data_IF_250817280466
#
_entry.id   IF_250817280466
#
_cell.length_a   1.000
_cell.length_b   1.000
_cell.length_c   1.000
_cell.angle_alpha   90.00
_cell.angle_beta   90.00
_cell.angle_gamma   90.00
#
_symmetry.space_group_name_H-M   'P 1'
#
loop_
_entity.id
_entity.type
_entity.pdbx_description
1 polymer ?
#
# COMPACT_ATOMS: atom_id res chain seq x y z
N UNK A 1 -12.12 6.61 17.58
CA UNK A 1 -10.89 7.44 18.23
C UNK A 1 -10.27 6.81 18.70
N UNK A 2 -10.51 6.30 19.94
CA UNK A 2 -9.79 5.81 20.95
C UNK A 2 -9.34 4.25 20.73
N UNK A 3 -9.91 3.64 20.43
CA UNK A 3 -9.60 2.15 20.53
C UNK A 3 -8.67 1.84 19.07
N UNK A 4 -8.81 2.59 17.89
CA UNK A 4 -7.52 2.84 16.84
C UNK A 4 -6.21 2.86 17.59
N UNK A 5 -6.37 3.84 18.49
CA UNK A 5 -5.11 3.59 18.72
C UNK A 5 -4.06 3.25 19.83
N UNK A 6 -5.13 2.17 20.37
CA UNK A 6 -4.68 1.23 20.79
C UNK A 6 -4.58 0.05 20.37
N UNK A 7 -4.26 0.09 19.21
CA UNK A 7 -4.84 -1.14 17.71
C UNK A 7 -3.56 -0.67 16.90
N UNK A 8 -3.08 0.52 17.06
CA UNK A 8 -1.77 1.03 16.48
C UNK A 8 -0.64 0.16 16.14
N UNK A 9 -0.31 -0.43 17.15
CA UNK A 9 1.07 -1.84 17.50
C UNK A 9 0.49 -2.68 16.72
N UNK A 10 -1.06 -3.34 16.69
CA UNK A 10 -1.55 -4.48 16.10
C UNK A 10 -1.56 -4.09 14.73
N UNK A 11 -1.70 -2.92 14.39
CA UNK A 11 -2.53 -2.91 12.93
C UNK A 11 -0.67 -2.70 12.08
N UNK A 12 0.14 -2.18 12.33
CA UNK A 12 2.04 -1.97 12.60
C UNK A 12 1.74 -3.53 12.05
N UNK A 13 2.09 -4.65 13.46
CA UNK A 13 2.50 -5.67 12.76
C UNK A 13 1.56 -6.59 12.06
N UNK A 14 0.28 -6.37 11.80
CA UNK A 14 0.00 -7.12 10.72
C UNK A 14 0.21 -6.34 8.86
N UNK A 15 0.42 -4.97 9.05
CA UNK A 15 1.67 -4.46 7.96
C UNK A 15 2.64 -4.94 7.46
N UNK A 16 3.28 -5.10 8.92
CA UNK A 16 4.71 -5.81 8.52
C UNK A 16 4.66 -7.61 8.07
N UNK A 17 3.66 -8.16 8.79
CA UNK A 17 3.53 -9.47 8.52
C UNK A 17 3.35 -9.48 6.59
N UNK A 18 2.27 -8.39 6.50
CA UNK A 18 1.79 -8.76 4.82
C UNK A 18 2.93 -8.43 4.02
N UNK A 19 3.97 -7.05 4.37
CA UNK A 19 4.76 -6.96 3.51
C UNK A 19 6.07 -8.12 3.45
N UNK A 20 6.25 -8.68 4.06
CA UNK A 20 7.27 -9.88 4.36
C UNK A 20 7.31 -11.00 4.67
N UNK A 21 6.12 -11.60 4.31
CA UNK A 21 5.02 -12.43 3.77
C UNK A 21 4.55 -13.03 2.04
N UNK A 22 5.09 -14.20 1.18
CA UNK A 22 4.30 -14.20 0.46
C UNK A 22 2.27 -14.59 0.79
N UNK A 23 1.22 -13.72 -0.24
CA UNK A 23 0.13 -14.34 -0.13
C UNK A 23 -0.28 -15.34 -1.29
N UNK A 24 0.38 -16.54 -0.36
CA UNK A 24 -0.14 -17.77 -1.13
C UNK A 24 -1.21 -18.27 -0.68
N UNK A 25 -2.03 -18.27 -1.59
CA UNK A 25 -3.77 -18.79 -1.05
C UNK A 25 -4.21 -20.22 -2.15
N UNK A 26 -3.21 -21.48 -1.40
CA UNK A 26 -3.49 -23.05 -1.12
C UNK A 26 -4.14 -22.92 -0.15
N UNK A 27 -4.44 -25.07 -0.16
CA UNK A 27 -5.16 -25.69 0.65
C UNK A 27 -4.38 -25.22 2.30
N UNK A 28 -3.09 -25.20 2.22
CA UNK A 28 -2.10 -24.88 3.10
C UNK A 28 -1.59 -23.24 2.90
N UNK A 29 -2.25 -22.49 2.99
CA UNK A 29 -1.98 -21.18 2.78
C UNK A 29 -1.78 -20.61 4.34
N UNK A 30 -1.01 -19.73 4.62
CA UNK A 30 -1.36 -19.13 5.87
C UNK A 30 -2.49 -18.67 5.93
N UNK A 31 -3.47 -18.76 6.85
CA UNK A 31 -4.85 -17.56 6.84
C UNK A 31 -4.26 -16.47 7.51
N UNK A 32 -3.23 -16.45 8.38
CA UNK A 32 -2.75 -15.35 8.68
C UNK A 32 -2.34 -13.92 7.88
N UNK A 33 -1.81 -14.42 6.67
CA UNK A 33 -1.92 -13.03 5.93
C UNK A 33 -3.06 -12.57 5.40
N UNK A 34 -4.09 -13.62 5.56
CA UNK A 34 -5.87 -13.08 5.29
C UNK A 34 -5.99 -12.12 6.21
N UNK A 35 -6.22 -12.54 7.60
CA UNK A 35 -6.42 -12.10 8.73
C UNK A 35 -5.63 -10.68 8.88
N UNK A 36 -4.32 -10.36 8.48
CA UNK A 36 -3.48 -8.90 8.94
C UNK A 36 -4.02 -8.24 7.65
N UNK A 37 -4.36 -9.03 6.42
CA UNK A 37 -4.95 -7.66 5.38
C UNK A 37 -6.18 -7.10 6.06
N UNK A 38 -7.21 -8.26 6.59
CA UNK A 38 -8.24 -7.75 7.03
C UNK A 38 -8.42 -6.57 8.07
N UNK A 39 -7.30 -7.50 9.32
CA UNK A 39 -7.00 -6.05 9.76
C UNK A 39 -6.72 -5.19 9.95
N UNK A 40 -5.56 -4.57 8.90
CA UNK A 40 -5.24 -3.06 8.57
C UNK A 40 -6.40 -2.85 7.62
N UNK A 41 -7.05 -3.66 6.57
CA UNK A 41 -8.18 -2.54 5.90
C UNK A 41 -9.28 -2.04 7.22
N UNK A 42 -9.36 -2.88 8.43
CA UNK A 42 -10.64 -2.36 9.11
C UNK A 42 -10.21 -1.35 9.86
N UNK A 43 -8.75 -1.32 10.28
CA UNK A 43 -8.08 -0.62 11.16
C UNK A 43 -7.79 1.11 9.97
N UNK A 44 -7.64 1.00 8.80
CA UNK A 44 -7.97 2.13 7.94
C UNK A 44 -8.83 2.86 7.71
N UNK A 45 -10.16 2.25 7.53
CA UNK A 45 -11.74 2.49 7.62
C UNK A 45 -12.10 2.85 8.64
N UNK A 46 -11.55 2.62 10.07
CA UNK A 46 -11.91 3.11 11.32
C UNK A 46 -11.06 4.22 11.55
N UNK A 47 -10.21 4.49 11.56
CA UNK A 47 -8.35 5.23 12.09
C UNK A 47 -8.59 6.50 11.64
N UNK A 48 -9.22 7.65 12.22
CA UNK A 48 -9.04 9.03 11.74
C UNK A 48 -7.45 9.28 11.64
N UNK A 49 -6.48 8.10 12.02
CA UNK A 49 -5.19 9.13 11.93
C UNK A 49 -4.37 8.74 10.33
N UNK A 50 -5.14 7.67 10.14
CA UNK A 50 -4.73 7.64 8.30
C UNK A 50 -5.52 8.30 7.14
N UNK A 51 -5.03 8.75 6.22
CA UNK A 51 -5.31 8.73 4.62
C UNK A 51 -5.28 8.29 3.50
N UNK A 52 -5.62 7.30 3.10
CA UNK A 52 -5.11 6.89 2.18
C UNK A 52 -6.26 7.28 0.52
N UNK A 53 -4.81 7.58 -0.23
CA UNK A 53 -5.51 7.99 -1.70
C UNK A 53 -5.17 6.80 -2.29
N UNK A 54 -6.11 6.24 -3.44
CA UNK A 54 -5.90 5.27 -4.36
C UNK A 54 -5.78 6.53 -5.81
N UNK A 55 -4.07 6.55 -6.35
CA UNK A 55 -3.87 7.32 -7.65
C UNK A 55 -4.17 6.59 -8.98
N UNK A 56 -5.05 7.71 -9.34
CA UNK A 56 -5.15 7.31 -10.82
C UNK A 56 -4.33 6.34 -11.13
N UNK A 57 -3.07 6.62 -11.59
CA UNK A 57 -2.06 6.02 -12.40
C UNK A 57 -1.67 4.29 -11.37
N UNK A 58 -2.46 4.22 -10.77
CA UNK A 58 -2.38 2.95 -10.04
C UNK A 58 -3.31 1.67 -10.76
N UNK A 59 -4.20 2.43 -11.47
CA UNK A 59 -5.34 1.68 -12.03
C UNK A 59 -4.69 0.42 -13.17
N UNK A 60 -3.45 0.24 -13.22
CA UNK A 60 -2.65 -0.34 -14.52
C UNK A 60 -2.84 -1.74 -13.85
N UNK A 61 -2.24 -1.66 -12.47
CA UNK A 61 -1.65 -2.61 -11.59
C UNK A 61 -2.39 -2.59 -10.70
N UNK A 62 -3.43 -1.98 -9.84
CA UNK A 62 -3.55 -2.28 -8.28
C UNK A 62 -5.18 -2.93 -8.86
N UNK A 63 -5.19 -4.17 -9.56
CA UNK A 63 -6.00 -4.61 -10.20
C UNK A 63 -6.32 -6.24 -9.01
N UNK A 64 -5.86 -6.12 -8.16
CA UNK A 64 -6.30 -7.96 -7.19
C UNK A 64 -6.20 -7.21 -5.73
N UNK A 65 -7.19 -8.09 -4.98
CA UNK A 65 -7.18 -7.56 -3.63
C UNK A 65 -6.03 -7.97 -2.88
N UNK A 66 -5.16 -8.82 -3.73
CA UNK A 66 -3.88 -9.22 -2.93
C UNK A 66 -2.91 -7.68 -3.22
N UNK A 67 -2.67 -7.34 -4.19
CA UNK A 67 -1.82 -5.76 -4.36
C UNK A 67 -2.00 -4.91 -3.80
N UNK A 68 -3.64 -4.47 -3.58
CA UNK A 68 -4.26 -3.57 -3.09
C UNK A 68 -3.99 -3.70 -1.47
N UNK A 69 -3.94 -4.88 -0.52
CA UNK A 69 -3.40 -5.52 0.72
C UNK A 69 -2.50 -4.72 0.95
N UNK A 70 -1.31 -5.24 -0.33
CA UNK A 70 0.34 -4.74 0.25
C UNK A 70 0.57 -3.07 0.07
N UNK A 71 -0.39 -2.67 -0.55
CA UNK A 71 -0.71 -1.01 -0.69
C UNK A 71 -1.07 -0.13 0.38
N UNK A 72 -2.28 -1.21 0.58
CA UNK A 72 -2.59 -0.75 2.15
C UNK A 72 -1.63 -0.57 3.35
N UNK A 73 -1.27 -2.25 3.59
CA UNK A 73 0.07 -2.49 4.63
C UNK A 73 0.92 -1.38 4.32
N UNK A 74 1.64 -0.50 3.23
CA UNK A 74 2.33 -0.09 2.95
C UNK A 74 2.05 1.29 3.69
N UNK A 75 0.81 1.84 3.37
CA UNK A 75 0.56 3.39 3.74
C UNK A 75 0.51 3.17 5.19
N UNK A 76 -0.32 2.17 5.79
CA UNK A 76 -0.29 1.61 7.43
C UNK A 76 0.73 1.58 8.23
N UNK A 77 2.20 1.49 7.86
CA UNK A 77 3.07 1.35 7.86
C UNK A 77 3.75 3.00 8.03
N UNK A 78 4.33 3.23 6.59
CA UNK A 78 4.63 4.64 6.68
C UNK A 78 4.06 5.50 7.70
N UNK A 79 2.44 5.59 7.47
CA UNK A 79 1.91 6.52 8.74
C UNK A 79 2.05 5.99 9.77
N UNK A 80 2.45 5.41 10.66
CA UNK A 80 2.77 4.68 11.74
C UNK A 80 3.96 5.35 12.44
N UNK A 81 5.05 4.77 11.05
CA UNK A 81 6.44 5.04 11.50
C UNK A 81 6.86 6.01 11.62
N UNK A 82 6.39 6.27 10.77
CA UNK A 82 7.35 7.91 10.28
C UNK A 82 6.13 9.34 10.59
N UNK A 83 4.94 8.89 11.46
CA UNK A 83 4.13 10.12 12.15
C UNK A 83 3.55 11.02 10.79
N UNK A 84 3.30 10.41 10.05
CA UNK A 84 2.50 11.02 8.46
C UNK A 84 0.92 10.48 8.52
N UNK A 85 0.19 11.70 9.56
CA UNK A 85 -0.95 11.17 10.34
C UNK A 85 -2.10 12.86 9.31
N UNK A 86 -2.95 11.51 9.05
CA UNK A 86 -4.54 12.71 8.42
C UNK A 86 -3.77 13.26 6.54
N UNK A 87 -2.73 12.57 6.51
CA UNK A 87 -2.77 13.33 4.79
C UNK A 87 -2.00 12.30 3.79
N UNK A 88 -2.22 11.87 3.17
CA UNK A 88 -1.82 11.11 1.97
C UNK A 88 -0.58 12.00 1.12
N UNK A 89 0.57 12.05 1.61
CA UNK A 89 1.94 13.07 1.27
C UNK A 89 2.67 12.21 0.00
N UNK A 90 3.09 12.73 -0.77
CA UNK A 90 4.24 12.31 -1.47
C UNK A 90 5.29 11.77 -1.11
N UNK A 91 5.52 11.80 0.36
CA UNK A 91 6.33 10.72 0.99
C UNK A 91 5.69 9.41 1.52
N UNK A 92 4.72 9.23 1.13
CA UNK A 92 3.46 8.42 1.54
C UNK A 92 3.67 7.97 0.31
N UNK A 93 3.21 8.41 -0.59
CA UNK A 93 2.92 7.99 -1.85
C UNK A 93 3.97 6.56 -3.18
N UNK A 94 5.18 7.33 -2.59
CA UNK A 94 6.86 7.44 -2.78
C UNK A 94 6.74 5.59 -2.63
N UNK A 95 6.91 5.85 -0.74
CA UNK A 95 7.03 4.75 -0.04
C UNK A 95 6.06 3.56 -0.18
N UNK A 96 4.58 3.85 -0.46
CA UNK A 96 3.92 2.74 -0.45
C UNK A 96 3.93 1.92 -2.11
N UNK A 97 3.96 2.85 -3.15
CA UNK A 97 4.18 2.27 -4.59
C UNK A 97 5.57 1.72 -4.68
N UNK A 98 6.54 2.21 -3.74
CA UNK A 98 7.78 1.49 -4.14
C UNK A 98 7.77 -0.25 -3.17
N UNK A 99 7.33 -0.12 -2.14
CA UNK A 99 6.64 -1.23 -1.32
C UNK A 99 6.37 -2.33 -2.18
N UNK A 100 5.31 -1.95 -3.11
CA UNK A 100 4.04 -2.54 -3.75
C UNK A 100 5.29 -3.19 -5.04
N UNK A 101 6.32 -2.01 -5.97
CA UNK A 101 6.94 -2.58 -6.53
C UNK A 101 8.12 -3.88 -5.96
N UNK A 102 8.54 -3.26 -4.98
CA UNK A 102 9.84 -4.32 -4.42
C UNK A 102 8.89 -5.82 -3.83
N UNK A 103 7.41 -6.02 -3.08
CA UNK A 103 7.00 -6.82 -3.33
C UNK A 103 6.59 -7.44 -4.65
N UNK A 104 6.40 -7.12 -5.21
CA UNK A 104 5.83 -7.66 -7.10
C UNK A 104 7.21 -8.65 -7.29
N UNK A 105 8.45 -7.87 -7.09
CA UNK A 105 9.83 -8.23 -7.40
C UNK A 105 9.74 -9.68 -6.89
N UNK A 106 10.05 -9.44 -5.68
CA UNK A 106 10.17 -10.57 -4.55
C UNK A 106 9.62 -11.98 -5.40
N UNK A 107 7.76 -11.47 -5.51
CA UNK A 107 7.03 -12.43 -5.65
C UNK A 107 6.40 -12.54 -6.94
N UNK A 108 6.84 -12.33 -7.32
CA UNK A 108 6.43 -12.02 -9.11
C UNK A 108 5.72 -13.60 -9.04
N UNK A 109 6.27 -14.99 -9.31
CA UNK A 109 5.38 -16.08 -9.87
C UNK A 109 4.22 -15.88 -8.96
N UNK A 110 3.80 -15.65 -7.48
CA UNK A 110 3.05 -15.78 -7.14
C UNK A 110 2.00 -14.81 -7.62
N UNK A 111 1.87 -13.35 -7.64
CA UNK A 111 1.16 -12.16 -8.15
C UNK A 111 0.80 -12.21 -9.52
N UNK A 112 1.56 -13.15 -10.38
CA UNK A 112 1.78 -13.25 -11.99
C UNK A 112 0.19 -14.23 -12.24
N UNK A 113 0.79 -15.02 -11.01
CA UNK A 113 -0.27 -16.32 -11.38
C UNK A 113 -2.27 -15.94 -10.67
N UNK A 114 -1.55 -14.43 -9.34
CA UNK A 114 -2.94 -14.12 -9.04
C UNK A 114 -4.05 -13.21 -9.95
N UNK A 115 -3.39 -12.61 -10.12
CA UNK A 115 -3.39 -11.36 -11.33
C UNK A 115 -2.87 -10.71 -12.02
N UNK A 116 -1.34 -11.24 -12.06
CA UNK A 116 -0.62 -10.61 -13.31
C UNK A 116 -0.26 -9.34 -13.15
N UNK A 117 -0.07 -8.15 -12.59
CA UNK A 117 -0.63 -6.89 -12.55
C UNK A 117 0.79 -6.11 -13.61
N UNK A 118 0.23 -5.03 -14.52
CA UNK A 118 1.26 -4.75 -15.15
C UNK A 118 2.28 -3.49 -14.23
N UNK A 119 3.16 -4.30 -13.89
CA UNK A 119 4.33 -3.84 -13.22
C UNK A 119 5.58 -3.52 -13.95
N UNK A 120 5.69 -3.52 -15.14
CA UNK A 120 6.86 -3.67 -16.48
C UNK A 120 7.49 -2.29 -16.26
N UNK A 121 6.78 -1.10 -16.55
CA UNK A 121 7.24 -0.03 -16.35
C UNK A 121 7.86 0.72 -14.74
N UNK A 122 7.37 0.11 -13.51
CA UNK A 122 7.52 0.47 -12.24
C UNK A 122 8.76 -0.23 -12.06
N UNK A 123 9.07 -1.78 -12.33
CA UNK A 123 9.89 -2.30 -12.36
C UNK A 123 11.17 -2.02 -12.89
N UNK A 124 11.07 -1.39 -14.12
CA UNK A 124 12.51 -1.18 -14.96
C UNK A 124 12.51 0.34 -14.29
N UNK A 125 11.69 1.16 -13.91
CA UNK A 125 12.37 2.66 -12.99
C UNK A 125 13.29 1.91 -12.19
N UNK A 126 12.53 1.19 -11.27
CA UNK A 126 13.04 0.59 -9.59
C UNK A 126 14.86 -0.30 -10.28
N UNK A 127 15.00 -0.94 -11.38
CA UNK A 127 15.97 -1.32 -11.29
C UNK A 127 16.99 -0.34 -11.91
N UNK A 128 16.68 1.02 -12.79
CA UNK A 128 17.59 1.87 -12.82
C UNK A 128 17.86 3.41 -11.96
N UNK A 129 17.04 3.01 -11.03
CA UNK A 129 17.12 3.77 -10.06
C UNK A 129 16.45 5.25 -9.94
N UNK A 130 15.55 5.20 -11.02
CA UNK A 130 14.80 6.15 -11.12
C UNK A 130 12.85 6.39 -10.33
N UNK A 131 12.53 5.45 -9.76
CA UNK A 131 11.40 5.00 -9.34
C UNK A 131 10.82 6.21 -9.01
N UNK A 132 11.42 6.49 -7.44
CA UNK A 132 11.10 7.59 -6.49
C UNK A 132 11.37 9.19 -7.76
N UNK A 133 12.13 9.55 -8.52
CA UNK A 133 11.70 10.09 -9.27
C UNK A 133 10.55 10.50 -9.57
N UNK A 134 10.41 9.43 -10.13
CA UNK A 134 8.98 8.98 -11.45
C UNK A 134 7.88 9.30 -10.34
N UNK A 135 8.04 8.78 -9.11
CA UNK A 135 6.71 8.71 -8.34
C UNK A 135 6.41 10.36 -7.55
N UNK A 136 7.19 10.73 -7.52
CA UNK A 136 7.45 12.42 -7.02
C UNK A 136 6.68 13.43 -7.89
N UNK A 137 6.92 13.18 -9.07
CA UNK A 137 6.42 13.49 -10.86
C UNK A 137 5.19 13.72 -10.37
N UNK A 138 4.51 12.21 -10.25
CA UNK A 138 3.73 11.38 -10.83
C UNK A 138 2.49 12.00 -9.78
N UNK A 139 2.68 12.10 -8.10
CA UNK A 139 1.92 12.70 -7.30
C UNK A 139 1.88 14.22 -7.74
N UNK A 140 2.56 15.03 -8.35
CA UNK A 140 2.37 16.48 -8.50
C UNK A 140 1.94 16.51 -9.18
N UNK A 141 1.31 15.65 -10.58
CA UNK A 141 0.75 15.73 -11.66
C UNK A 141 -0.69 15.26 -11.15
N UNK A 142 -1.12 14.59 -10.37
CA UNK A 142 -1.96 14.01 -9.74
C UNK A 142 -2.77 14.81 -8.49
N UNK A 143 -2.09 15.20 -7.87
CA UNK A 143 -2.39 16.10 -5.90
C UNK A 143 -1.94 17.67 -6.35
N UNK A 144 -1.32 18.02 -7.69
CA UNK A 144 -0.55 19.55 -7.81
C UNK A 144 0.38 19.56 -6.41
N UNK A 145 1.68 20.22 -7.25
CA UNK A 145 2.62 20.52 -6.58
C UNK A 145 2.96 20.20 -5.28
N UNK A 146 2.84 19.01 -4.84
CA UNK A 146 3.33 18.16 -3.98
C UNK A 146 2.66 18.44 -2.51
N UNK A 147 1.43 19.11 -2.60
CA UNK A 147 0.41 19.54 -1.45
C UNK A 147 -0.75 18.22 -1.13
N UNK A 148 -0.22 17.85 0.16
CA UNK A 148 -0.97 16.62 0.64
C UNK A 148 -1.92 16.98 0.46
N UNK A 149 -2.95 15.34 0.41
CA UNK A 149 -4.43 15.23 0.15
C UNK A 149 -4.75 15.29 1.64
N UNK A 150 -6.21 15.84 1.86
CA UNK A 150 -6.97 16.17 3.08
C UNK A 150 -7.90 15.46 2.89
N UNK A 151 -8.55 15.01 1.82
CA UNK A 151 -10.05 14.50 1.45
C UNK A 151 -10.15 13.10 1.71
N UNK A 152 -10.49 12.21 2.50
CA UNK A 152 -11.10 10.75 2.64
C UNK A 152 -11.47 10.18 1.52
N UNK A 153 -10.78 9.30 0.56
CA UNK A 153 -11.10 9.05 -0.36
C UNK A 153 -11.11 7.21 -0.16
N UNK A 154 -12.59 6.70 0.46
CA UNK A 154 -12.28 5.65 0.74
C UNK A 154 -13.25 5.27 -0.57
N UNK A 155 -13.26 3.94 -1.15
CA UNK A 155 -13.54 3.60 -2.31
C UNK A 155 -15.60 3.56 -2.03
N UNK A 156 -16.56 3.88 -2.08
CA UNK A 156 -17.80 3.34 -2.01
C UNK A 156 -18.01 2.18 -2.24
N UNK A 157 -18.60 1.25 -1.81
CA UNK A 157 -18.94 0.03 -1.75
C UNK A 157 -19.70 -0.36 -3.31
#
# INVERSE_FOLDING_TARGET
ADDCKKHRKDALMCANYILNTPCELNENSDLMWIYCARYVLLWDEKSDEILISFPKSSKEWMICPEIMSVFLAACTKTAIEDKIIHVYSKEMHIKAVTSCVKYYIKHKKIMDMLCKPNMKKLVKKHRRGKLEKYLSNQYEKEYGNGKPQTENFFIPE
#
